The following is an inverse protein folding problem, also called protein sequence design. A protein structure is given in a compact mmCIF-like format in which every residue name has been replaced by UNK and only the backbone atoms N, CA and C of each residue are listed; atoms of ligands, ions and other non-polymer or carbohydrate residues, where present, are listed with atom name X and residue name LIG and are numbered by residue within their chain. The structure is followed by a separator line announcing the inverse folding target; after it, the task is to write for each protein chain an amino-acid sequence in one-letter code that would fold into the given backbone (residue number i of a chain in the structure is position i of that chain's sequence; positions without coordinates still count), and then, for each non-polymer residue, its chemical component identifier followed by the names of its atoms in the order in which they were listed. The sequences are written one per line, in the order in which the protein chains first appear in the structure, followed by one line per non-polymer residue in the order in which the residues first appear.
data_IF_858393093932
#
_entry.id   IF_858393093932
#
_cell.length_a   1.000
_cell.length_b   1.000
_cell.length_c   1.000
_cell.angle_alpha   90.00
_cell.angle_beta   90.00
_cell.angle_gamma   90.00
#
_symmetry.space_group_name_H-M   'P 1'
#
loop_
_entity.id
_entity.type
_entity.pdbx_description
1 polymer ?
#
# COMPACT_ATOMS: atom_id res chain seq x y z
N UNK A 1 -4.04 -1.17 -7.92
CA UNK A 1 -4.47 -0.04 -6.80
C UNK A 1 -3.71 -0.01 -6.20
N UNK A 2 -2.80 1.29 -6.11
CA UNK A 2 -1.86 1.51 -4.87
C UNK A 2 -2.25 2.34 -3.78
N UNK A 3 -2.16 1.60 -2.25
CA UNK A 3 -2.75 2.19 -1.15
C UNK A 3 -2.08 2.62 -0.10
N UNK A 4 -0.33 2.88 -0.49
CA UNK A 4 0.10 4.35 -0.70
C UNK A 4 0.12 5.52 -1.10
N UNK A 5 0.32 5.07 -2.86
CA UNK A 5 -0.38 6.46 -3.57
C UNK A 5 -1.88 7.06 -3.23
N UNK A 6 -2.79 6.39 -3.39
CA UNK A 6 -4.28 6.96 -2.78
C UNK A 6 -4.69 6.99 -1.95
N UNK A 7 -3.85 6.60 -0.67
CA UNK A 7 -3.30 7.12 0.95
C UNK A 7 -2.95 8.03 1.25
N UNK A 8 -2.34 8.33 0.33
CA UNK A 8 -1.67 10.21 0.43
C UNK A 8 -2.82 11.19 0.87
N UNK A 9 -4.02 10.96 0.78
CA UNK A 9 -4.72 12.24 0.55
C UNK A 9 -6.05 11.32 1.54
N UNK A 10 -6.33 12.10 2.57
CA UNK A 10 -7.14 11.10 4.19
C UNK A 10 -8.05 10.97 3.27
N UNK A 11 -9.19 11.79 2.28
CA UNK A 11 -10.18 11.72 2.07
C UNK A 11 -10.83 10.30 1.11
N UNK A 12 -9.56 10.01 0.60
CA UNK A 12 -9.54 8.37 0.01
C UNK A 12 -9.74 7.11 0.62
N UNK A 13 -11.49 6.65 1.07
CA UNK A 13 -11.34 5.97 1.45
C UNK A 13 -11.29 4.63 0.43
N UNK A 14 -9.90 4.52 0.85
CA UNK A 14 -9.41 2.69 -0.07
C UNK A 14 -10.09 1.56 0.10
N UNK A 15 -11.24 1.14 1.13
CA UNK A 15 -12.01 0.11 1.31
C UNK A 15 -12.95 0.41 0.76
N UNK A 16 -13.92 1.25 0.28
CA UNK A 16 -14.94 1.69 -0.78
C UNK A 16 -14.51 2.10 -1.97
N UNK A 17 -13.03 2.43 -2.21
CA UNK A 17 -12.65 2.36 -4.00
C UNK A 17 -12.76 0.44 -4.50
N UNK A 18 -11.76 -0.43 -3.45
CA UNK A 18 -11.78 -1.67 -3.75
C UNK A 18 -13.28 -1.71 -3.76
N UNK A 19 -13.94 -1.81 -3.32
CA UNK A 19 -15.45 -2.75 -3.51
C UNK A 19 -16.25 -2.08 -4.74
N UNK A 20 -16.11 -0.42 -4.96
CA UNK A 20 -16.42 0.05 -6.07
C UNK A 20 -15.81 -0.63 -7.34
N UNK A 21 -14.85 -1.09 -7.84
CA UNK A 21 -13.48 -1.06 -8.96
C UNK A 21 -13.02 -2.52 -8.44
N UNK A 22 -13.90 -3.68 -7.79
CA UNK A 22 -13.71 -4.75 -7.38
C UNK A 22 -13.23 -5.42 -8.67
N UNK A 23 -14.11 -5.31 -10.00
CA UNK A 23 -13.74 -6.11 -11.29
C UNK A 23 -12.77 -5.35 -12.03
N UNK A 24 -12.24 -4.48 -11.53
CA UNK A 24 -11.12 -4.09 -12.37
C UNK A 24 -9.82 -3.69 -11.60
N UNK A 25 -9.23 -4.55 -10.63
CA UNK A 25 -8.07 -4.24 -9.84
C UNK A 25 -7.58 -5.68 -10.05
N UNK A 26 -6.55 -5.18 -10.81
CA UNK A 26 -5.90 -6.41 -11.40
C UNK A 26 -4.21 -6.43 -10.99
N UNK A 27 -3.89 -5.59 -10.19
CA UNK A 27 -2.49 -5.56 -9.92
C UNK A 27 -2.82 -5.01 -8.35
N UNK A 28 -2.14 -4.76 -7.14
CA UNK A 28 -1.88 -3.94 -6.05
C UNK A 28 -0.73 -3.44 -5.18
N UNK A 29 -0.45 -2.65 -5.09
CA UNK A 29 1.52 -2.37 -4.02
C UNK A 29 0.15 -2.31 -2.66
N UNK A 30 0.71 -2.86 -1.38
CA UNK A 30 0.15 -2.77 -0.50
C UNK A 30 1.60 -2.30 0.28
N UNK A 31 1.69 -0.58 0.35
CA UNK A 31 2.29 -0.31 1.20
C UNK A 31 1.89 0.80 2.28
N UNK A 32 2.27 1.45 3.14
CA UNK A 32 1.29 2.42 4.02
C UNK A 32 2.38 3.66 3.96
N UNK A 33 1.53 4.80 4.15
CA UNK A 33 2.13 6.52 4.51
C UNK A 33 1.34 7.05 5.97
N UNK A 34 1.92 7.78 6.43
CA UNK A 34 1.22 8.61 7.42
C UNK A 34 1.78 10.20 6.69
N UNK A 35 0.30 10.68 7.22
CA UNK A 35 -0.01 12.42 6.87
C UNK A 35 0.35 12.79 8.01
N UNK A 36 1.20 14.35 7.30
CA UNK A 36 1.28 14.99 8.48
C UNK A 36 0.36 16.80 8.36
N UNK A 37 0.24 17.40 9.43
CA UNK A 37 -1.12 17.85 9.16
C UNK A 37 -0.81 19.19 8.71
N UNK A 38 -0.20 19.36 7.78
CA UNK A 38 1.07 20.44 6.99
C UNK A 38 0.27 19.87 5.30
N UNK A 39 0.14 18.37 5.32
CA UNK A 39 -0.40 17.82 3.95
C UNK A 39 0.58 17.07 3.36
N UNK A 40 2.03 17.10 4.53
CA UNK A 40 2.77 16.36 3.67
C UNK A 40 2.44 14.73 3.90
N UNK A 41 3.50 14.05 3.60
CA UNK A 41 3.54 12.12 4.22
C UNK A 41 5.14 11.68 3.90
N UNK A 42 5.43 10.76 4.53
CA UNK A 42 6.31 9.70 4.64
C UNK A 42 5.66 8.48 4.36
N UNK A 43 6.84 7.78 3.95
CA UNK A 43 6.14 6.26 3.89
C UNK A 43 6.49 5.61 4.98
N UNK A 44 5.43 4.72 5.41
CA UNK A 44 5.30 4.27 6.49
C UNK A 44 5.62 2.32 7.09
N UNK A 45 5.70 2.39 7.97
CA UNK A 45 5.88 0.60 8.23
C UNK A 45 4.49 0.47 7.85
N UNK A 46 4.28 -0.96 6.75
CA UNK A 46 3.20 -1.47 6.06
C UNK A 46 1.96 -1.20 7.29
N UNK A 47 2.34 -2.08 8.27
CA UNK A 47 1.26 -1.91 9.35
C UNK A 47 0.79 -0.32 10.63
N UNK A 48 1.30 0.18 10.43
CA UNK A 48 1.90 1.36 11.27
C UNK A 48 1.74 2.66 10.49
N UNK A 49 0.55 2.71 9.91
CA UNK A 49 0.22 3.77 9.11
C UNK A 49 -1.19 4.27 8.61
N UNK A 50 -1.33 5.30 8.52
CA UNK A 50 -2.72 6.11 8.22
C UNK A 50 -4.03 4.85 7.61
N UNK A 51 -3.44 3.97 6.48
CA UNK A 51 -4.15 3.16 5.52
C UNK A 51 -4.15 1.91 6.32
N UNK A 52 -5.87 1.05 7.09
CA UNK A 52 -5.93 0.37 7.30
C UNK A 52 -5.46 -0.75 6.68
N UNK A 53 -4.69 -1.08 7.04
CA UNK A 53 -4.13 -2.46 6.03
C UNK A 53 -4.44 -3.90 5.87
N UNK A 54 -5.05 -3.86 7.48
CA UNK A 54 -5.95 -5.03 7.64
C UNK A 54 -7.16 -5.30 6.93
N UNK A 55 -7.92 -3.95 7.49
CA UNK A 55 -9.11 -4.12 6.20
C UNK A 55 -9.23 -4.07 4.94
N UNK A 56 -8.59 -3.17 4.53
CA UNK A 56 -7.79 -3.25 3.17
C UNK A 56 -7.83 -4.42 2.74
N UNK A 57 -6.75 -5.61 3.00
CA UNK A 57 -6.46 -6.86 2.43
C UNK A 57 -7.76 -7.71 2.96
N UNK A 58 -8.50 -7.82 3.66
CA UNK A 58 -9.83 -8.39 4.36
C UNK A 58 -10.91 -7.93 2.41
N UNK A 59 -10.63 -6.42 2.47
CA UNK A 59 -11.78 -6.39 1.25
C UNK A 59 -10.95 -6.91 -0.16
N UNK A 60 -9.78 -7.30 -0.59
CA UNK A 60 -9.34 -7.59 -1.37
C UNK A 60 -9.71 -9.07 -1.27
N UNK A 61 -9.45 -9.73 -0.64
CA UNK A 61 -9.62 -11.26 -0.16
C UNK A 61 -11.17 -11.22 -0.43
N UNK A 62 -12.17 -10.58 -0.03
CA UNK A 62 -13.53 -10.52 -0.18
C UNK A 62 -13.82 -10.59 -2.08
N UNK A 63 -12.96 -9.42 -2.54
CA UNK A 63 -13.12 -9.35 -4.14
C UNK A 63 -12.67 -10.53 -4.93
N UNK A 64 -11.41 -10.98 -4.45
CA UNK A 64 -11.03 -12.18 -4.99
C UNK A 64 -11.84 -13.52 -5.14
N UNK A 65 -12.77 -13.65 -4.11
CA UNK A 65 -13.75 -14.99 -3.67
C UNK A 65 -14.68 -14.49 -4.35
N UNK A 66 -15.28 -13.30 -4.57
CA UNK A 66 -16.76 -12.92 -5.21
C UNK A 66 -16.44 -12.83 -6.63
N UNK A 67 -15.11 -12.94 -7.37
CA UNK A 67 -14.67 -12.88 -9.08
C UNK A 67 -14.07 -14.40 -8.95
N UNK A 68 -13.48 -15.08 -8.28
CA UNK A 68 -13.06 -16.58 -8.37
C UNK A 68 -11.68 -15.91 -9.04
N UNK A 69 -10.62 -14.87 -9.37
CA UNK A 69 -9.65 -14.50 -9.79
C UNK A 69 -8.80 -14.03 -8.46
N UNK A 70 -7.66 -14.54 -8.90
CA UNK A 70 -6.45 -14.11 -7.80
C UNK A 70 -6.15 -12.47 -7.93
N UNK A 71 -5.38 -11.73 -7.36
CA UNK A 71 -5.14 -10.13 -7.63
C UNK A 71 -3.79 -10.51 -7.05
N UNK A 72 -2.47 -10.61 -8.03
CA UNK A 72 -0.94 -10.10 -8.24
C UNK A 72 -0.99 -9.19 -6.90
N UNK A 73 0.02 -9.10 -5.88
CA UNK A 73 0.20 -8.00 -4.83
C UNK A 73 1.90 -7.87 -4.90
N UNK A 74 2.48 -6.58 -4.54
CA UNK A 74 3.66 -6.35 -4.20
C UNK A 74 3.80 -5.53 -2.66
N UNK A 75 4.77 -5.46 -2.06
CA UNK A 75 4.79 -4.80 -0.39
C UNK A 75 5.31 -3.40 -1.06
N UNK A 76 5.30 -3.38 -2.74
CA UNK A 76 6.01 -1.59 -3.31
C UNK A 76 7.13 -1.00 -2.75
N UNK A 77 7.30 0.01 -1.78
CA UNK A 77 8.59 0.29 -1.15
C UNK A 77 8.76 -0.39 0.48
N UNK A 78 9.74 -0.05 0.52
CA UNK A 78 10.53 -0.49 2.08
C UNK A 78 10.95 0.62 2.65
N UNK A 79 11.47 0.69 3.86
CA UNK A 79 12.57 1.62 4.28
C UNK A 79 13.85 0.90 4.18
N UNK A 80 14.45 1.73 4.20
CA UNK A 80 16.53 0.97 4.38
C UNK A 80 16.33 0.93 5.85
N UNK A 81 17.34 -0.50 5.69
CA UNK A 81 17.19 -0.84 6.99
C UNK A 81 18.96 -1.05 7.55
N UNK A 82 19.64 -1.53 8.34
CA UNK A 82 20.84 -1.69 8.62
C UNK A 82 21.88 -1.84 7.85
N UNK A 83 21.96 -3.00 6.59
CA UNK A 83 22.90 -3.49 6.22
C UNK A 83 22.87 -2.91 4.82
N UNK A 84 21.68 -2.50 4.48
CA UNK A 84 21.45 -1.35 3.06
C UNK A 84 21.95 -0.34 2.94
N UNK A 85 22.23 0.33 4.39
CA UNK A 85 22.53 1.77 4.00
C UNK A 85 23.68 2.34 3.45
N UNK A 86 24.54 1.52 3.90
CA UNK A 86 26.24 1.37 3.59
C UNK A 86 26.24 1.16 1.80
N UNK A 87 25.50 0.26 1.08
CA UNK A 87 25.24 -0.26 -0.20
C UNK A 87 25.40 1.27 -1.00
N UNK A 88 26.10 0.95 -2.05
CA UNK A 88 26.58 2.01 -3.26
C UNK A 88 25.66 2.48 -4.27
N UNK A 89 25.30 1.10 -3.92
CA UNK A 89 23.92 0.89 -5.35
C UNK A 89 22.63 1.15 -4.61
N UNK A 90 22.40 1.52 -3.87
CA UNK A 90 21.04 1.91 -2.77
C UNK A 90 20.21 2.18 -3.53
N UNK A 91 18.86 1.73 -4.11
CA UNK A 91 17.23 2.14 -4.46
C UNK A 91 16.88 2.99 -3.62
N UNK A 92 16.08 4.26 -3.77
CA UNK A 92 15.28 4.65 -2.70
C UNK A 92 14.26 3.74 -2.71
N UNK A 93 14.15 3.55 -1.23
CA UNK A 93 12.34 3.00 -1.34
C UNK A 93 12.44 0.96 -2.21
N UNK A 94 13.23 0.71 -2.84
CA UNK A 94 13.94 -0.70 -2.91
C UNK A 94 15.21 -1.20 -2.31
N UNK A 95 15.50 -0.94 -1.37
CA UNK A 95 16.28 -1.87 -0.58
C UNK A 95 15.55 -3.34 -0.50
N UNK A 96 16.67 -4.06 0.11
CA UNK A 96 16.62 -5.60 -0.11
C UNK A 96 17.55 -6.76 0.99
#
# INVERSE_FOLDING_TARGET
MCAGSYGARGDNDLIAMVNAFKDRIYFVHLRNVTREEDGSFYEAAHLDGDNDMVGLVQALLNCESSIGCQIPMRPDHGHTLTDEQDKKDLKPGYSA
#
